data_IF_176144307389
#
_entry.id   IF_176144307389
#
_cell.length_a   1.000
_cell.length_b   1.000
_cell.length_c   1.000
_cell.angle_alpha   90.00
_cell.angle_beta   90.00
_cell.angle_gamma   90.00
#
_symmetry.space_group_name_H-M   'P 1'
#
loop_
_entity.id
_entity.type
_entity.pdbx_description
1 polymer ?
#
# COMPACT_ATOMS: atom_id res chain seq x y z
N UNK A 1 -14.13 -8.98 -77.44
CA UNK A 1 -13.58 -7.67 -76.31
C UNK A 1 -14.15 -7.62 -75.32
N UNK A 2 -15.26 -7.13 -75.27
CA UNK A 2 -16.09 -6.40 -74.49
C UNK A 2 -16.78 -7.71 -73.28
N UNK A 3 -16.64 -8.79 -73.38
CA UNK A 3 -16.58 -10.30 -72.51
C UNK A 3 -15.78 -10.18 -71.88
N UNK A 4 -14.27 -10.01 -71.52
CA UNK A 4 -13.19 -9.69 -70.94
C UNK A 4 -13.00 -8.51 -69.91
N UNK A 5 -13.62 -7.84 -70.23
CA UNK A 5 -13.99 -6.25 -69.93
C UNK A 5 -14.82 -6.91 -68.92
N UNK A 6 -15.64 -6.90 -68.59
CA UNK A 6 -17.07 -7.82 -68.20
C UNK A 6 -16.44 -8.50 -66.88
N UNK A 7 -16.14 -9.33 -67.33
CA UNK A 7 -14.97 -10.28 -65.98
C UNK A 7 -14.18 -10.00 -64.97
N UNK A 8 -13.15 -8.78 -65.66
CA UNK A 8 -12.15 -7.99 -65.31
C UNK A 8 -13.00 -7.15 -64.28
N UNK A 9 -13.54 -6.46 -64.54
CA UNK A 9 -14.41 -5.31 -63.61
C UNK A 9 -15.30 -6.31 -62.17
N UNK A 10 -15.57 -7.57 -62.72
CA UNK A 10 -17.03 -8.02 -61.96
C UNK A 10 -15.86 -8.42 -60.83
N UNK A 11 -14.58 -9.40 -61.33
CA UNK A 11 -13.38 -9.71 -60.36
C UNK A 11 -13.07 -8.30 -59.47
N UNK A 12 -12.70 -7.43 -60.07
CA UNK A 12 -12.13 -6.12 -59.16
C UNK A 12 -13.77 -5.80 -58.16
N UNK A 13 -14.33 -6.18 -58.38
CA UNK A 13 -15.78 -5.33 -57.47
C UNK A 13 -15.62 -6.44 -56.61
N UNK A 14 -15.90 -7.78 -56.70
CA UNK A 14 -15.69 -9.34 -55.48
C UNK A 14 -14.68 -8.82 -55.09
N UNK A 15 -13.65 -8.63 -54.83
CA UNK A 15 -12.11 -8.24 -54.05
C UNK A 15 -12.44 -7.27 -53.39
N UNK A 16 -13.15 -6.10 -53.61
CA UNK A 16 -13.24 -5.11 -52.91
C UNK A 16 -14.21 -5.07 -51.77
N UNK A 17 -15.61 -5.90 -52.18
CA UNK A 17 -16.11 -6.05 -51.33
C UNK A 17 -15.53 -7.14 -50.38
N UNK A 18 -14.96 -8.37 -50.89
CA UNK A 18 -14.40 -9.16 -50.05
C UNK A 18 -13.18 -8.47 -48.48
N UNK A 19 -12.20 -7.91 -48.98
CA UNK A 19 -11.48 -6.89 -48.52
C UNK A 19 -12.05 -5.59 -47.27
N UNK A 20 -13.61 -5.06 -47.70
CA UNK A 20 -14.19 -4.41 -47.22
C UNK A 20 -14.78 -4.72 -46.15
N UNK A 21 -15.54 -6.41 -46.37
CA UNK A 21 -15.84 -7.52 -45.26
C UNK A 21 -14.84 -7.87 -44.26
N UNK A 22 -13.74 -8.11 -44.92
CA UNK A 22 -12.17 -8.71 -43.93
C UNK A 22 -11.97 -7.23 -43.07
N UNK A 23 -11.63 -6.09 -43.15
CA UNK A 23 -11.68 -5.08 -42.63
C UNK A 23 -12.69 -4.80 -41.92
N UNK A 24 -13.97 -4.88 -42.14
CA UNK A 24 -15.20 -4.54 -40.93
C UNK A 24 -14.59 -5.63 -39.86
N UNK A 25 -14.96 -6.71 -40.04
CA UNK A 25 -14.70 -7.79 -39.39
C UNK A 25 -13.74 -7.61 -37.87
N UNK A 26 -12.38 -7.25 -39.02
CA UNK A 26 -10.79 -6.89 -38.31
C UNK A 26 -11.44 -5.86 -37.06
N UNK A 27 -11.90 -4.76 -37.48
CA UNK A 27 -12.15 -3.54 -36.90
C UNK A 27 -13.00 -3.88 -35.40
N UNK A 28 -14.45 -4.72 -35.99
CA UNK A 28 -14.94 -5.12 -34.90
C UNK A 28 -14.61 -5.85 -33.84
N UNK A 29 -13.66 -6.76 -34.32
CA UNK A 29 -13.13 -8.34 -33.27
C UNK A 29 -11.62 -6.80 -32.63
N UNK A 30 -11.12 -5.97 -33.32
CA UNK A 30 -10.31 -5.03 -32.44
C UNK A 30 -11.32 -3.89 -31.53
N UNK A 31 -12.04 -3.32 -31.81
CA UNK A 31 -13.33 -2.70 -30.88
C UNK A 31 -13.76 -3.81 -29.57
N UNK A 32 -14.03 -4.89 -30.00
CA UNK A 32 -14.33 -5.82 -28.97
C UNK A 32 -13.02 -6.25 -27.74
N UNK A 33 -12.00 -6.22 -28.41
CA UNK A 33 -10.55 -6.53 -27.59
C UNK A 33 -10.17 -5.53 -26.61
N UNK A 34 -10.67 -4.26 -27.33
CA UNK A 34 -10.09 -2.81 -26.36
C UNK A 34 -10.88 -2.79 -25.64
N UNK A 35 -12.57 -2.84 -25.63
CA UNK A 35 -13.59 -2.50 -25.12
C UNK A 35 -13.24 -3.88 -23.68
N UNK A 36 -12.93 -4.76 -24.26
CA UNK A 36 -12.73 -5.84 -22.91
C UNK A 36 -11.43 -5.56 -21.87
N UNK A 37 -10.69 -5.17 -22.85
CA UNK A 37 -9.28 -4.06 -22.26
C UNK A 37 -9.06 -3.00 -21.37
N UNK A 38 -9.99 -2.10 -21.67
CA UNK A 38 -10.67 -0.75 -21.05
C UNK A 38 -11.68 -1.62 -19.93
N UNK A 39 -12.91 -2.06 -19.92
CA UNK A 39 -13.47 -2.96 -19.13
C UNK A 39 -12.60 -3.74 -17.79
N UNK A 40 -11.61 -4.36 -18.14
CA UNK A 40 -10.81 -5.29 -17.60
C UNK A 40 -9.94 -3.93 -16.57
N UNK A 41 -9.06 -2.94 -17.53
CA UNK A 41 -8.44 -1.98 -16.41
C UNK A 41 -9.27 -1.13 -15.32
N UNK A 42 -10.59 -0.80 -15.99
CA UNK A 42 -11.99 0.00 -15.37
C UNK A 42 -12.31 -0.92 -13.99
N UNK A 43 -12.38 -2.00 -13.37
CA UNK A 43 -13.06 -3.21 -13.15
C UNK A 43 -11.70 -3.32 -11.81
N UNK A 44 -10.23 -2.94 -12.21
CA UNK A 44 -9.19 -3.48 -11.59
C UNK A 44 -8.91 -1.58 -10.65
N UNK A 45 -9.46 -0.46 -11.13
CA UNK A 45 -9.41 0.80 -10.33
C UNK A 45 -10.67 0.61 -9.27
N UNK A 46 -11.53 -0.27 -9.07
CA UNK A 46 -13.02 -0.14 -8.19
C UNK A 46 -12.58 -0.81 -7.03
N UNK A 47 -11.01 -1.64 -7.12
CA UNK A 47 -10.65 -2.44 -6.04
C UNK A 47 -9.90 -0.57 -5.00
N UNK A 48 -10.94 -0.19 -4.56
CA UNK A 48 -10.31 0.80 -3.78
C UNK A 48 -9.49 0.61 -2.59
N UNK A 49 -8.80 1.73 -2.22
CA UNK A 49 -7.92 1.35 -1.16
C UNK A 49 -7.99 1.90 -0.03
N UNK A 50 -8.63 0.26 0.66
CA UNK A 50 -8.67 0.28 1.77
C UNK A 50 -8.08 0.52 2.83
N UNK A 51 -8.93 1.87 3.36
CA UNK A 51 -8.01 2.43 4.29
C UNK A 51 -7.69 1.63 5.92
N UNK A 52 -7.32 1.81 6.92
CA UNK A 52 -6.90 1.17 7.54
C UNK A 52 -8.91 1.07 8.56
N UNK A 53 -8.71 -0.09 9.13
CA UNK A 53 -10.19 -0.52 9.95
C UNK A 53 -9.86 -0.18 11.30
N UNK A 54 -10.85 0.38 12.00
CA UNK A 54 -10.78 0.84 13.88
C UNK A 54 -10.80 -0.33 14.65
N UNK A 55 -10.22 -0.75 15.49
CA UNK A 55 -10.34 -1.91 16.30
C UNK A 55 -10.44 -1.12 17.87
N UNK A 56 -10.00 -0.64 18.31
CA UNK A 56 -9.95 0.19 19.54
C UNK A 56 -9.82 2.22 19.55
N UNK A 57 -10.74 2.66 19.90
CA UNK A 57 -10.61 4.63 19.92
C UNK A 57 -9.15 4.61 21.07
N UNK A 58 -9.95 3.98 21.45
CA UNK A 58 -8.49 3.95 23.08
C UNK A 58 -7.15 4.04 23.04
N UNK A 59 -7.23 2.91 22.42
CA UNK A 59 -5.76 2.44 21.69
C UNK A 59 -4.94 3.11 20.47
N UNK A 60 -6.07 3.98 19.72
CA UNK A 60 -5.35 4.21 18.26
C UNK A 60 -5.31 3.06 17.46
N UNK A 61 -6.27 1.96 17.86
CA UNK A 61 -5.38 0.72 17.43
C UNK A 61 -6.40 0.20 16.20
N UNK A 62 -5.61 0.14 15.23
CA UNK A 62 -6.31 -0.02 13.36
C UNK A 62 -5.60 -1.27 12.51
N UNK A 63 -6.47 -2.13 12.21
CA UNK A 63 -5.82 -2.88 11.11
C UNK A 63 -5.55 -2.21 9.53
N UNK A 64 -4.04 -2.41 9.38
CA UNK A 64 -3.72 -1.73 8.58
C UNK A 64 -4.07 -2.86 6.79
N UNK A 65 -3.82 -4.10 7.42
CA UNK A 65 -4.34 -5.63 6.40
C UNK A 65 -4.13 -6.70 6.99
N UNK A 66 -3.91 -7.89 6.90
CA UNK A 66 -4.08 -8.60 7.06
C UNK A 66 -2.31 -9.22 7.91
N UNK A 67 -1.89 -8.35 8.06
CA UNK A 67 -0.66 -8.31 8.66
C UNK A 67 0.44 -7.42 9.15
N UNK A 68 -0.39 -6.27 8.78
CA UNK A 68 -0.07 -4.98 9.43
C UNK A 68 -1.05 -4.59 10.84
N UNK A 69 -0.47 -4.03 11.60
CA UNK A 69 -1.58 -3.20 12.37
C UNK A 69 -0.87 -2.15 13.32
N UNK A 70 -1.67 -0.99 13.50
CA UNK A 70 -0.97 0.73 13.91
C UNK A 70 -1.45 0.44 15.57
N UNK A 71 -1.27 1.51 16.52
CA UNK A 71 -1.35 1.84 17.69
C UNK A 71 -0.62 2.78 17.92
N UNK A 72 -1.27 3.10 19.39
CA UNK A 72 -0.31 4.01 19.90
C UNK A 72 0.31 3.34 21.38
N UNK A 73 1.14 4.00 21.97
CA UNK A 73 1.68 3.19 23.00
C UNK A 73 0.63 2.30 24.38
N UNK A 74 0.62 1.07 23.80
CA UNK A 74 -0.18 0.24 24.71
C UNK A 74 0.28 0.32 25.90
N UNK A 75 -1.01 0.33 26.59
CA UNK A 75 -0.99 -0.04 28.36
C UNK A 75 -1.41 -1.61 28.83
N UNK A 76 -1.57 -1.88 29.77
CA UNK A 76 -1.98 -2.83 30.80
C UNK A 76 -3.34 -3.13 29.86
N UNK A 77 -4.21 -2.58 30.31
CA UNK A 77 -5.68 -2.32 29.59
C UNK A 77 -5.77 -2.90 28.33
N UNK A 78 -5.05 -3.01 27.57
CA UNK A 78 -5.09 -3.05 26.31
C UNK A 78 -5.00 -4.35 25.68
N UNK A 79 -4.44 -5.27 26.94
CA UNK A 79 -3.27 -6.23 26.41
C UNK A 79 -4.75 -7.56 26.14
N UNK A 80 -5.86 -7.14 26.63
CA UNK A 80 -6.93 -8.72 26.19
C UNK A 80 -7.47 -8.09 24.98
N UNK A 81 -7.48 -7.14 24.27
CA UNK A 81 -7.66 -6.42 22.61
C UNK A 81 -6.58 -7.47 21.91
N UNK A 82 -5.40 -7.03 22.19
CA UNK A 82 -4.27 -7.86 21.67
C UNK A 82 -3.69 -9.16 21.45
N UNK A 83 -4.66 -9.84 22.67
CA UNK A 83 -4.30 -11.37 22.81
C UNK A 83 -5.64 -11.97 21.48
N UNK A 84 -6.50 -10.88 21.55
CA UNK A 84 -7.12 -11.71 20.45
C UNK A 84 -7.41 -11.23 18.89
N UNK A 85 -5.99 -10.54 19.15
CA UNK A 85 -5.47 -10.40 17.39
C UNK A 85 -4.27 -11.52 16.86
N UNK A 86 -4.12 -11.73 15.89
CA UNK A 86 -2.85 -12.64 15.45
C UNK A 86 -1.36 -11.82 15.66
N UNK A 87 -1.15 -11.23 16.49
CA UNK A 87 -0.06 -10.37 16.72
C UNK A 87 1.25 -11.03 17.02
N UNK A 88 2.08 -11.44 16.26
CA UNK A 88 3.56 -12.05 16.78
C UNK A 88 4.56 -11.38 17.30
N UNK A 89 4.73 -9.95 16.63
CA UNK A 89 5.66 -8.75 16.70
C UNK A 89 5.28 -7.24 17.08
N UNK A 90 5.33 -7.24 18.03
CA UNK A 90 5.66 -5.27 18.11
C UNK A 90 7.05 -4.60 17.53
N UNK A 91 6.65 -4.11 16.99
CA UNK A 91 7.58 -3.04 16.54
C UNK A 91 7.75 -1.69 17.59
N UNK A 92 8.54 -0.96 17.85
CA UNK A 92 8.18 0.15 19.00
C UNK A 92 9.02 1.15 18.02
N UNK A 93 8.62 2.06 17.87
CA UNK A 93 9.63 3.28 16.80
C UNK A 93 9.94 4.29 18.25
N UNK A 94 9.78 3.88 19.13
CA UNK A 94 10.12 5.15 20.39
C UNK A 94 11.30 5.37 21.01
N UNK A 95 12.22 6.42 20.78
CA UNK A 95 13.31 6.64 20.77
C UNK A 95 13.40 6.80 22.66
N UNK A 96 12.65 7.31 22.95
CA UNK A 96 12.50 7.50 24.84
C UNK A 96 11.73 6.22 25.34
N UNK A 97 11.64 5.90 26.64
CA UNK A 97 10.95 4.60 27.22
C UNK A 97 10.49 3.61 26.59
N UNK A 98 12.05 3.00 26.01
CA UNK A 98 11.71 1.86 25.12
C UNK A 98 11.51 0.83 25.56
N UNK A 99 11.55 0.76 26.95
CA UNK A 99 11.05 -0.78 28.12
C UNK A 99 9.75 -0.65 28.13
N UNK A 100 8.96 -0.18 28.07
CA UNK A 100 7.02 -0.17 28.08
C UNK A 100 6.58 -1.07 27.72
N UNK A 101 6.76 -1.79 26.60
CA UNK A 101 6.53 -2.93 25.77
C UNK A 101 6.66 -3.84 26.93
N UNK A 102 7.66 -4.31 27.40
CA UNK A 102 8.07 -5.65 28.01
C UNK A 102 7.18 -5.25 29.74
N UNK A 103 6.79 -4.24 29.85
CA UNK A 103 5.43 -4.09 31.34
C UNK A 103 4.35 -4.78 30.93
N UNK A 104 3.76 -4.97 29.69
CA UNK A 104 2.66 -4.87 29.31
C UNK A 104 2.48 -6.20 29.14
N UNK A 105 3.74 -6.79 27.56
CA UNK A 105 3.38 -8.02 27.54
C UNK A 105 4.79 -8.74 27.76
N UNK A 106 4.58 -9.90 28.65
CA UNK A 106 5.63 -11.01 28.91
C UNK A 106 5.58 -11.97 28.48
N UNK A 107 6.98 -13.06 28.73
CA UNK A 107 7.40 -13.95 27.65
C UNK A 107 6.17 -14.84 27.72
N UNK A 108 5.54 -15.46 28.36
CA UNK A 108 4.47 -16.21 28.60
C UNK A 108 2.84 -15.45 27.31
N UNK A 109 3.44 -14.04 26.99
CA UNK A 109 2.31 -13.81 26.02
C UNK A 109 2.35 -14.14 24.34
N UNK A 110 3.82 -14.80 23.91
CA UNK A 110 4.81 -15.22 23.04
C UNK A 110 4.50 -14.43 21.75
N UNK A 111 4.81 -13.21 22.07
CA UNK A 111 4.93 -11.72 21.48
C UNK A 111 6.75 -11.25 21.50
N UNK A 112 6.94 -11.06 20.08
CA UNK A 112 8.32 -10.66 19.84
C UNK A 112 8.01 -9.63 19.93
N UNK A 113 9.21 -8.91 20.82
CA UNK A 113 9.16 -7.38 21.17
C UNK A 113 10.58 -6.76 20.41
N UNK A 114 10.27 -5.67 19.42
CA UNK A 114 11.53 -5.31 18.77
C UNK A 114 11.40 -3.80 18.93
N UNK A 115 12.40 -3.19 19.27
CA UNK A 115 12.76 -1.62 19.36
C UNK A 115 13.42 -0.90 18.18
N UNK A 116 12.97 -0.01 17.33
CA UNK A 116 13.63 0.46 16.87
C UNK A 116 13.58 1.66 16.69
N UNK A 117 14.66 2.63 17.71
CA UNK A 117 14.39 3.90 17.90
C UNK A 117 14.12 4.87 16.79
N UNK A 118 13.43 5.77 16.56
CA UNK A 118 13.26 7.05 15.99
C UNK A 118 13.26 8.11 16.51
N UNK A 119 13.95 9.31 15.97
CA UNK A 119 13.73 10.83 16.27
C UNK A 119 13.06 11.46 15.08
N UNK A 120 11.38 11.94 15.57
CA UNK A 120 10.50 12.44 14.55
C UNK A 120 11.11 13.36 13.65
N UNK A 121 12.33 14.33 14.28
CA UNK A 121 12.32 15.24 13.09
C UNK A 121 13.96 14.67 12.64
N UNK A 122 14.51 13.36 12.37
CA UNK A 122 15.21 12.87 11.81
C UNK A 122 14.90 12.17 10.88
N UNK A 123 13.99 11.59 10.76
CA UNK A 123 13.40 10.26 9.67
C UNK A 123 13.96 10.71 8.78
N UNK A 124 14.66 9.67 7.79
CA UNK A 124 15.39 9.73 6.45
C UNK A 124 14.62 8.68 5.43
N UNK A 125 14.83 8.61 4.51
CA UNK A 125 14.11 7.32 3.62
C UNK A 125 15.01 5.94 3.85
N UNK A 126 16.23 6.06 4.53
CA UNK A 126 16.74 4.94 4.89
C UNK A 126 16.43 4.63 6.04
N UNK A 127 15.80 5.12 7.12
CA UNK A 127 15.91 4.89 8.05
C UNK A 127 14.01 4.11 7.80
N UNK A 128 13.30 5.08 7.17
CA UNK A 128 11.71 4.28 6.62
C UNK A 128 12.51 2.73 6.01
N UNK A 129 13.06 2.72 5.33
CA UNK A 129 13.36 1.32 4.41
C UNK A 129 13.72 0.12 5.60
N UNK A 130 14.98 1.08 6.54
CA UNK A 130 14.79 -0.64 7.47
C UNK A 130 14.08 -0.97 8.33
N UNK A 131 12.82 0.15 8.66
CA UNK A 131 11.44 -0.42 9.44
C UNK A 131 10.82 -0.80 8.84
N UNK A 132 10.73 -0.66 7.43
CA UNK A 132 9.78 -1.45 6.32
C UNK A 132 10.32 -3.05 6.43
N UNK A 133 11.63 -3.11 5.64
CA UNK A 133 12.21 -4.23 6.17
C UNK A 133 12.10 -5.16 7.34
N UNK A 134 12.08 -4.86 8.65
CA UNK A 134 12.25 -5.18 9.87
C UNK A 134 10.04 -5.73 10.07
N UNK A 135 9.33 -4.99 9.06
CA UNK A 135 8.05 -5.53 9.10
C UNK A 135 7.63 -6.65 8.29
N UNK A 136 8.57 -6.97 6.78
CA UNK A 136 8.31 -7.70 6.33
C UNK A 136 8.89 -8.64 6.90
N UNK A 137 10.02 -8.71 7.36
CA UNK A 137 10.60 -9.65 8.03
C UNK A 137 9.90 -10.85 9.32
N UNK A 138 8.98 -9.66 9.96
CA UNK A 138 8.56 -10.38 10.73
C UNK A 138 6.85 -10.39 10.47
N UNK A 139 6.48 -10.00 9.61
CA UNK A 139 5.54 -10.65 8.68
C UNK A 139 5.58 -12.41 8.37
N UNK A 140 7.12 -13.04 8.54
CA UNK A 140 7.24 -14.37 8.35
C UNK A 140 6.46 -14.89 9.17
N UNK A 141 6.51 -14.36 10.50
CA UNK A 141 6.17 -15.11 11.71
C UNK A 141 4.92 -15.03 12.02
N UNK A 142 4.26 -13.82 11.43
CA UNK A 142 2.73 -13.77 11.58
C UNK A 142 2.96 -11.71 11.54
N UNK A 143 1.53 -11.40 12.39
CA UNK A 143 1.04 -10.55 12.15
C UNK A 143 1.81 -9.46 13.10
N UNK A 144 2.08 -8.46 12.36
CA UNK A 144 2.69 -7.39 13.18
C UNK A 144 2.25 -6.09 13.58
N UNK A 145 2.20 -5.09 15.12
CA UNK A 145 1.92 -4.28 15.16
C UNK A 145 3.23 -2.94 15.34
N UNK A 146 2.75 -1.98 14.70
CA UNK A 146 3.80 -1.13 14.13
C UNK A 146 3.17 0.24 15.09
N UNK A 147 4.19 0.48 16.55
CA UNK A 147 3.39 1.99 17.18
C UNK A 147 4.70 3.05 17.55
N UNK A 148 4.08 4.12 18.11
CA UNK A 148 4.97 4.79 18.80
C UNK A 148 4.68 5.33 19.95
N UNK A 149 4.47 6.52 20.50
CA UNK A 149 3.91 7.17 21.26
C UNK A 149 2.21 7.44 21.30
N UNK A 150 2.08 8.34 20.13
CA UNK A 150 0.38 8.84 19.94
C UNK A 150 0.24 7.39 18.63
N UNK A 151 0.79 6.80 18.32
CA UNK A 151 0.49 5.66 16.99
C UNK A 151 0.22 6.95 15.65
N UNK A 152 0.64 8.37 16.08
CA UNK A 152 -0.22 9.36 14.91
C UNK A 152 1.66 9.58 13.88
N UNK A 153 2.58 9.89 14.24
CA UNK A 153 3.50 10.30 13.71
C UNK A 153 4.78 9.79 12.78
N UNK A 154 5.76 8.93 13.65
CA UNK A 154 5.95 8.05 13.24
C UNK A 154 5.92 7.13 13.06
N UNK A 155 4.76 6.36 13.16
CA UNK A 155 3.74 5.38 12.84
C UNK A 155 3.14 5.87 11.86
N UNK A 156 2.58 7.04 11.61
CA UNK A 156 1.87 7.27 10.20
C UNK A 156 2.66 7.44 9.31
N UNK A 157 4.22 7.98 9.00
CA UNK A 157 4.87 7.82 8.06
C UNK A 157 5.45 6.25 7.88
N UNK A 158 5.37 5.29 8.58
CA UNK A 158 5.86 4.06 8.20
C UNK A 158 4.33 3.31 7.73
N UNK A 159 3.57 3.70 8.50
CA UNK A 159 2.31 3.26 7.59
C UNK A 159 1.98 3.80 6.17
N UNK A 160 2.25 4.89 5.81
CA UNK A 160 1.99 5.70 4.68
C UNK A 160 2.86 5.05 3.49
N UNK A 161 4.48 5.12 3.63
CA UNK A 161 5.29 4.51 3.00
C UNK A 161 4.71 3.08 2.95
N UNK A 162 4.62 1.91 3.70
CA UNK A 162 4.57 0.64 3.80
C UNK A 162 3.45 0.59 2.33
N UNK A 163 2.19 1.33 2.41
CA UNK A 163 1.39 1.13 1.56
C UNK A 163 1.65 1.58 0.47
N UNK A 164 2.72 2.99 -0.33
CA UNK A 164 2.99 3.08 -1.19
C UNK A 164 4.14 2.00 -1.68
N UNK A 165 4.88 1.38 -0.80
CA UNK A 165 5.71 0.45 -1.31
C UNK A 165 5.09 -1.39 -1.75
N UNK A 166 4.33 -1.28 -1.02
CA UNK A 166 3.36 -2.75 -0.81
C UNK A 166 2.07 -2.59 -1.54
N UNK A 167 1.22 -1.84 -1.12
CA UNK A 167 0.10 -1.68 -1.94
C UNK A 167 0.24 -0.53 -2.81
N UNK A 168 1.03 -0.47 -3.56
CA UNK A 168 0.81 0.53 -4.62
C UNK A 168 0.20 1.93 -4.33
N UNK A 169 -0.37 2.49 -3.07
CA UNK A 169 -0.74 3.42 -3.28
C UNK A 169 0.25 4.25 -3.71
N UNK A 170 -0.61 5.53 -4.09
CA UNK A 170 -0.34 6.65 -4.47
C UNK A 170 0.32 8.08 -3.56
N UNK A 171 1.20 8.10 -4.01
CA UNK A 171 2.34 9.13 -2.89
C UNK A 171 0.71 10.08 -2.17
N UNK A 172 -0.01 10.77 -2.85
CA UNK A 172 -1.37 11.26 -2.80
C UNK A 172 -2.27 11.10 -1.25
N UNK A 173 -2.46 9.60 -1.86
CA UNK A 173 -3.34 9.19 -1.00
C UNK A 173 -3.12 8.54 0.33
N UNK A 174 -1.44 8.24 0.56
CA UNK A 174 -0.99 7.87 1.61
C UNK A 174 -0.83 9.08 2.31
N UNK A 175 -0.45 9.83 1.89
CA UNK A 175 -0.27 11.23 2.45
C UNK A 175 -2.00 11.94 3.17
N UNK A 176 -2.61 11.72 2.75
CA UNK A 176 -3.79 12.06 2.55
C UNK A 176 -4.12 11.12 4.25
N UNK A 177 -4.28 9.63 3.72
CA UNK A 177 -4.39 8.89 4.94
C UNK A 177 -3.46 9.13 6.18
N UNK A 178 -2.40 9.45 6.26
CA UNK A 178 -1.53 9.93 7.73
C UNK A 178 -2.24 11.42 7.93
N UNK A 179 -2.51 12.28 7.29
CA UNK A 179 -2.18 13.54 7.83
C UNK A 179 -3.89 13.83 8.16
N UNK A 180 -4.93 13.00 7.75
CA UNK A 180 -6.09 13.76 7.17
C UNK A 180 -7.49 12.34 7.98
N UNK A 181 -6.54 11.42 8.35
CA UNK A 181 -7.30 9.93 8.79
C UNK A 181 -7.32 10.36 10.16
N UNK A 182 -7.70 9.47 11.04
CA UNK A 182 -8.12 9.76 12.32
C UNK A 182 -7.22 8.93 13.29
N UNK A 183 -5.83 9.30 12.85
CA UNK A 183 -4.94 8.98 13.68
C UNK A 183 -4.33 9.68 14.48
N UNK A 184 -4.61 11.25 14.51
CA UNK A 184 -4.13 12.25 15.18
C UNK A 184 -2.80 13.07 14.72
N UNK A 185 -2.44 13.02 13.64
CA UNK A 185 -1.41 13.34 12.92
C UNK A 185 -1.34 15.00 13.46
N UNK A 186 0.49 15.23 14.00
CA UNK A 186 0.39 16.55 14.48
C UNK A 186 1.41 17.72 13.56
N UNK A 187 0.22 18.43 13.06
CA UNK A 187 1.05 19.27 11.95
C UNK A 187 2.32 19.78 12.17
N UNK A 188 2.73 19.86 13.26
CA UNK A 188 4.41 20.45 13.41
C UNK A 188 5.28 19.70 13.10
N UNK A 189 5.06 18.57 12.18
CA UNK A 189 6.22 17.46 11.55
C UNK A 189 6.11 17.81 10.76
N UNK A 190 6.79 18.97 10.12
CA UNK A 190 6.63 19.43 8.28
C UNK A 190 7.71 18.54 7.85
N UNK A 191 8.92 18.19 8.48
CA UNK A 191 10.22 17.60 7.84
C UNK A 191 9.32 15.67 7.51
N UNK A 192 8.22 15.56 8.41
CA UNK A 192 7.72 14.41 7.36
C UNK A 192 6.99 14.17 6.68
N UNK A 193 6.16 15.22 6.55
CA UNK A 193 5.48 16.30 5.09
C UNK A 193 6.06 16.11 4.05
N UNK A 194 7.25 16.43 4.32
CA UNK A 194 8.11 16.73 2.37
C UNK A 194 9.12 15.58 2.34
N UNK A 195 8.69 13.84 2.82
CA UNK A 195 9.38 13.01 2.56
C UNK A 195 7.73 12.29 1.63
N UNK A 196 6.96 13.06 0.93
CA UNK A 196 5.95 12.80 0.55
C UNK A 196 6.22 12.70 -1.25
N UNK A 197 7.62 12.84 -1.64
CA UNK A 197 8.02 12.69 -2.77
C UNK A 197 8.34 11.04 -3.78
N UNK A 198 8.40 11.77 -5.31
CA UNK A 198 8.76 10.55 -5.77
C UNK A 198 10.46 10.13 -5.91
N UNK A 199 11.33 11.28 -5.25
CA UNK A 199 12.56 10.95 -5.17
C UNK A 199 12.75 10.22 -3.28
N UNK A 200 11.84 10.15 -2.46
CA UNK A 200 12.12 9.88 -1.42
C UNK A 200 11.94 8.33 -1.59
N UNK A 201 10.35 7.78 -2.19
CA UNK A 201 9.94 6.87 -2.31
C UNK A 201 10.89 5.83 -3.43
N UNK A 202 11.81 6.56 -4.07
CA UNK A 202 12.95 5.48 -5.02
C UNK A 202 14.20 5.99 -3.99
N UNK A 203 14.58 6.19 -3.22
CA UNK A 203 15.35 6.07 -2.51
C UNK A 203 14.82 4.83 -1.08
N UNK A 204 14.00 4.95 -0.78
CA UNK A 204 13.15 4.12 0.13
C UNK A 204 13.12 2.69 -0.65
N UNK A 205 13.00 2.23 -2.11
CA UNK A 205 12.77 1.31 -2.66
C UNK A 205 14.41 0.93 -3.27
N UNK A 206 15.42 1.77 -3.37
CA UNK A 206 16.75 1.03 -3.55
C UNK A 206 17.42 0.82 -2.26
N UNK A 207 17.09 1.88 -1.32
CA UNK A 207 17.70 0.70 0.46
C UNK A 207 16.73 -0.59 0.92
N UNK A 208 15.27 -0.89 0.05
CA UNK A 208 14.75 -2.21 -0.16
C UNK A 208 15.65 -3.09 -1.20
N UNK A 209 16.46 -2.84 -2.32
CA UNK A 209 16.60 -3.46 -3.15
C UNK A 209 15.58 -3.88 -4.04
N UNK A 210 14.48 -3.05 -4.07
CA UNK A 210 13.29 -3.17 -4.92
C UNK A 210 13.21 -2.13 -6.15
N UNK A 211 12.98 -3.07 -7.18
CA UNK A 211 12.99 -2.18 -8.75
C UNK A 211 11.99 -1.39 -8.86
#
# INVERSE_FOLDING_TARGET
>A
MVAQVKHKNQNALLYKVEHFFINKYFLEKMKRKYLFLTFFLFVFSLFGQERAVLISADANLYQVDSLLYRSEQLVKADKEIIKNIPIKTIINLRYFTRSKDKKVFQTADNIMLINHPLLTWRIRAQDIAQVLQRIRKAQEQGAVLVHCYHGADRTGIMVAMYRIIYHQWSIATAKEEMLQGPYGYHSIWKNLEALFTEKTVQEVREHLGIK
#
